data_IF_204152462461
#
_entry.id   IF_204152462461
#
_cell.length_a   1.000
_cell.length_b   1.000
_cell.length_c   1.000
_cell.angle_alpha   90.00
_cell.angle_beta   90.00
_cell.angle_gamma   90.00
#
_symmetry.space_group_name_H-M   'P 1'
#
loop_
_entity.id
_entity.type
_entity.pdbx_description
1 polymer ?
#
# COMPACT_ATOMS: atom_id res chain seq x y z
N UNK A 1 14.62 -17.35 42.70
CA UNK A 1 13.33 -17.33 43.15
C UNK A 1 12.38 -16.73 43.04
N UNK A 2 12.57 -15.46 44.08
CA UNK A 2 11.48 -13.92 44.01
C UNK A 2 11.70 -12.98 42.77
N UNK A 3 12.73 -12.75 41.96
CA UNK A 3 12.85 -12.21 40.52
C UNK A 3 11.71 -13.05 39.63
N UNK A 4 11.64 -14.46 39.43
CA UNK A 4 10.88 -15.30 38.66
C UNK A 4 9.13 -15.05 39.41
N UNK A 5 9.29 -14.66 39.96
CA UNK A 5 7.81 -14.60 41.21
C UNK A 5 7.48 -13.36 40.60
N UNK A 6 7.77 -11.89 40.41
CA UNK A 6 7.48 -10.77 40.53
C UNK A 6 7.68 -10.58 38.53
N UNK A 7 8.89 -11.03 38.59
CA UNK A 7 8.89 -10.17 36.76
C UNK A 7 8.43 -11.69 35.77
N UNK A 8 8.44 -13.16 36.06
CA UNK A 8 7.97 -14.10 35.28
C UNK A 8 6.24 -13.79 35.36
N UNK A 9 6.20 -14.86 34.20
CA UNK A 9 4.85 -14.86 33.66
C UNK A 9 3.94 -15.56 34.50
N UNK A 10 3.43 -15.34 35.26
CA UNK A 10 2.59 -16.48 36.29
C UNK A 10 1.74 -17.40 35.17
N UNK A 11 1.75 -18.71 35.81
CA UNK A 11 1.43 -19.85 34.80
C UNK A 11 -0.77 -19.37 34.72
N UNK A 12 -1.15 -18.71 35.98
CA UNK A 12 -2.55 -18.07 36.21
C UNK A 12 -2.98 -16.62 34.96
N UNK A 13 -1.71 -16.59 35.04
CA UNK A 13 -1.51 -14.92 33.78
C UNK A 13 -1.22 -15.11 32.39
N UNK A 14 -1.59 -15.98 31.95
CA UNK A 14 -1.21 -15.92 30.33
C UNK A 14 -2.56 -17.26 29.29
N UNK A 15 -2.33 -16.34 28.30
CA UNK A 15 -3.18 -17.24 27.83
C UNK A 15 -2.69 -17.77 26.65
N UNK A 16 -1.32 -18.09 26.86
CA UNK A 16 -0.79 -18.80 26.12
C UNK A 16 -1.17 -20.21 26.30
N UNK A 17 -1.67 -20.95 25.25
CA UNK A 17 -1.61 -22.49 25.25
C UNK A 17 -0.15 -23.53 25.52
N UNK A 18 0.27 -23.20 26.27
CA UNK A 18 1.30 -24.04 26.78
C UNK A 18 1.18 -25.73 26.49
N UNK A 19 -0.24 -26.17 26.75
CA UNK A 19 -0.65 -27.60 26.63
C UNK A 19 -0.49 -28.10 25.88
N UNK A 20 -0.97 -27.90 24.81
CA UNK A 20 -0.11 -28.15 23.51
C UNK A 20 0.79 -28.13 22.62
N UNK A 21 1.43 -27.20 22.81
CA UNK A 21 2.42 -26.29 22.05
C UNK A 21 3.91 -26.88 21.84
N UNK A 22 4.80 -27.18 20.88
CA UNK A 22 6.05 -27.99 21.17
C UNK A 22 6.87 -26.59 21.17
N UNK A 23 7.38 -26.76 22.58
CA UNK A 23 8.73 -25.94 23.26
C UNK A 23 9.10 -25.51 22.16
N UNK A 24 9.87 -26.36 21.52
CA UNK A 24 11.49 -26.23 20.65
C UNK A 24 11.03 -25.48 20.17
N UNK A 25 9.56 -25.31 18.82
CA UNK A 25 9.38 -24.62 17.77
C UNK A 25 9.57 -23.02 18.45
N UNK A 26 8.45 -22.91 19.55
CA UNK A 26 7.99 -21.68 20.15
C UNK A 26 9.81 -20.81 20.68
N UNK A 27 10.32 -21.72 20.88
CA UNK A 27 11.76 -21.08 21.12
C UNK A 27 12.47 -20.28 20.00
N UNK A 28 12.55 -21.50 19.04
CA UNK A 28 13.33 -21.37 17.85
C UNK A 28 12.62 -20.57 17.14
N UNK A 29 11.21 -19.58 17.40
CA UNK A 29 10.70 -18.46 16.40
C UNK A 29 10.42 -17.61 17.05
N UNK A 30 10.72 -17.81 18.92
CA UNK A 30 10.90 -16.15 19.81
C UNK A 30 12.04 -15.59 19.72
N UNK A 31 13.51 -16.61 19.29
CA UNK A 31 14.67 -16.54 18.81
C UNK A 31 14.45 -15.04 17.83
N UNK A 32 14.12 -16.08 16.85
CA UNK A 32 14.05 -15.48 15.40
C UNK A 32 13.48 -14.05 15.69
N UNK A 33 12.17 -13.43 16.44
CA UNK A 33 11.41 -12.59 16.48
C UNK A 33 12.39 -11.81 17.46
N UNK A 34 12.85 -12.06 18.49
CA UNK A 34 13.74 -11.51 19.27
C UNK A 34 14.38 -10.32 18.92
N UNK A 35 15.44 -10.13 17.83
CA UNK A 35 16.59 -9.35 17.42
C UNK A 35 15.58 -8.00 16.94
N UNK A 36 14.51 -7.81 16.70
CA UNK A 36 14.11 -6.83 16.07
C UNK A 36 12.76 -6.42 17.23
N UNK A 37 12.07 -6.96 18.05
CA UNK A 37 11.00 -6.59 18.49
C UNK A 37 10.77 -7.29 20.12
N UNK A 38 11.47 -6.45 20.75
CA UNK A 38 11.06 -7.26 22.57
C UNK A 38 10.17 -6.98 22.98
N UNK A 39 8.86 -6.17 22.45
CA UNK A 39 7.70 -6.14 22.99
C UNK A 39 6.89 -7.05 22.49
N UNK A 40 7.04 -7.35 21.32
CA UNK A 40 6.24 -8.66 20.40
C UNK A 40 6.65 -10.07 20.99
N UNK A 41 7.47 -10.37 21.50
CA UNK A 41 8.26 -11.40 21.83
C UNK A 41 7.28 -11.09 23.62
N UNK A 42 7.55 -10.36 24.45
CA UNK A 42 7.50 -10.06 26.06
C UNK A 42 5.27 -10.24 25.90
N UNK A 43 5.02 -10.02 24.38
CA UNK A 43 3.47 -10.72 24.50
C UNK A 43 3.32 -11.33 24.05
N UNK A 44 3.91 -12.41 23.07
CA UNK A 44 3.82 -13.78 22.60
C UNK A 44 3.83 -14.49 23.71
N UNK A 45 4.91 -14.27 24.40
CA UNK A 45 4.95 -15.17 25.83
C UNK A 45 3.74 -15.38 26.71
N UNK A 46 2.81 -13.87 26.53
CA UNK A 46 1.77 -14.00 27.41
C UNK A 46 0.33 -14.64 25.80
N UNK A 47 0.54 -15.09 25.38
CA UNK A 47 0.10 -15.42 24.87
C UNK A 47 -0.95 -14.24 23.68
N UNK A 48 -0.38 -13.00 23.80
CA UNK A 48 -1.30 -11.93 23.17
C UNK A 48 0.23 -11.94 21.74
N UNK A 49 -0.28 -11.31 20.83
CA UNK A 49 0.47 -10.63 19.78
C UNK A 49 -0.45 -9.64 18.73
N UNK A 50 0.76 -8.91 18.13
CA UNK A 50 -0.16 -8.00 16.86
C UNK A 50 0.72 -8.27 15.97
N UNK A 51 -0.25 -8.00 14.90
CA UNK A 51 -0.06 -8.29 13.25
C UNK A 51 -0.16 -7.12 11.90
N UNK A 52 0.60 -6.29 11.87
CA UNK A 52 0.21 -5.43 10.98
C UNK A 52 1.83 -4.89 10.02
N UNK A 53 1.68 -4.34 8.73
CA UNK A 53 2.61 -3.53 8.07
C UNK A 53 4.03 -3.18 8.36
N UNK A 54 3.69 -2.33 9.73
CA UNK A 54 4.89 -2.26 10.45
C UNK A 54 5.74 -3.09 11.29
N UNK A 55 5.19 -4.26 11.36
CA UNK A 55 5.84 -5.51 11.99
C UNK A 55 7.11 -6.15 10.90
N UNK A 56 8.45 -6.46 11.31
CA UNK A 56 9.21 -6.87 10.28
C UNK A 56 8.70 -8.60 9.79
N UNK A 57 8.71 -8.79 8.32
CA UNK A 57 8.79 -10.34 8.07
C UNK A 57 8.56 -11.35 9.10
N UNK A 58 9.69 -11.84 9.81
CA UNK A 58 10.34 -12.89 10.70
C UNK A 58 9.35 -12.34 11.92
N UNK A 59 9.13 -11.38 12.52
CA UNK A 59 7.64 -11.48 13.73
C UNK A 59 6.34 -11.74 12.91
N UNK A 60 6.38 -11.19 11.53
CA UNK A 60 4.50 -11.98 11.16
C UNK A 60 5.02 -13.36 10.58
N UNK A 61 5.85 -13.83 10.47
CA UNK A 61 5.95 -15.12 10.20
C UNK A 61 5.67 -15.84 11.58
N UNK A 62 6.47 -15.52 12.57
CA UNK A 62 6.37 -16.58 13.88
C UNK A 62 4.81 -16.31 14.57
N UNK A 63 4.76 -14.94 14.48
CA UNK A 63 3.15 -14.59 15.05
C UNK A 63 2.23 -15.23 14.27
N UNK A 64 1.86 -15.62 13.03
CA UNK A 64 1.44 -17.08 12.04
C UNK A 64 1.36 -18.23 12.19
N UNK A 65 2.66 -18.15 12.61
CA UNK A 65 3.03 -20.05 12.71
C UNK A 65 2.26 -20.55 14.32
N UNK A 66 2.92 -19.50 15.45
CA UNK A 66 2.35 -19.30 16.99
C UNK A 66 0.90 -19.77 17.17
N UNK A 67 0.25 -18.03 16.11
CA UNK A 67 -1.36 -18.76 16.19
C UNK A 67 -2.19 -19.90 15.35
N UNK A 68 -1.32 -20.40 14.65
CA UNK A 68 -1.85 -21.39 14.09
C UNK A 68 -1.56 -23.07 15.07
N UNK A 69 -0.55 -22.68 15.59
CA UNK A 69 -0.19 -23.70 16.37
C UNK A 69 -0.52 -23.90 17.89
N UNK A 70 -1.88 -22.65 17.45
CA UNK A 70 -2.57 -22.42 18.97
C UNK A 70 -2.48 -21.89 19.90
N UNK A 71 -0.77 -21.20 20.20
CA UNK A 71 0.40 -21.24 21.20
C UNK A 71 -0.38 -19.69 21.58
N UNK A 72 -0.64 -18.87 20.36
CA UNK A 72 -1.20 -17.59 20.44
C UNK A 72 -2.64 -17.77 20.40
N UNK A 73 -3.14 -17.35 21.58
CA UNK A 73 -4.85 -17.35 21.70
C UNK A 73 -5.35 -16.00 20.62
N UNK A 74 -4.45 -14.64 20.98
CA UNK A 74 -5.09 -12.92 20.60
C UNK A 74 -4.48 -12.41 20.02
N UNK A 75 -4.45 -11.79 18.29
CA UNK A 75 -3.49 -11.67 17.61
C UNK A 75 -4.30 -9.85 17.52
N UNK A 76 -4.08 -9.33 17.44
CA UNK A 76 -4.23 -7.73 17.07
C UNK A 76 -4.14 -7.35 15.83
N UNK A 77 -4.82 -7.66 14.54
CA UNK A 77 -4.08 -7.50 13.64
C UNK A 77 -5.06 -6.26 12.83
N UNK A 78 -4.33 -5.82 11.43
CA UNK A 78 -4.69 -4.39 10.66
C UNK A 78 -4.96 -5.76 9.32
N UNK A 79 -6.33 -5.44 8.97
CA UNK A 79 -7.02 -6.05 7.85
C UNK A 79 -6.45 -7.13 7.36
N UNK A 80 -6.08 -8.64 7.46
CA UNK A 80 -5.70 -9.73 7.10
C UNK A 80 -5.41 -10.64 7.71
N UNK A 81 -5.67 -10.68 9.33
CA UNK A 81 -5.50 -12.66 9.73
C UNK A 81 -7.06 -12.66 10.40
N UNK A 82 -7.37 -13.65 9.73
CA UNK A 82 -8.55 -14.08 9.58
C UNK A 82 -9.58 -14.60 11.09
N UNK A 83 -9.09 -14.42 11.85
CA UNK A 83 -9.88 -14.12 13.36
C UNK A 83 -10.44 -13.25 13.70
N UNK A 84 -11.69 -12.49 13.43
CA UNK A 84 -12.34 -11.20 13.81
C UNK A 84 -12.91 -11.10 15.58
N UNK A 85 -12.19 -10.83 16.34
CA UNK A 85 -12.94 -10.79 17.60
C UNK A 85 -13.56 -9.41 17.39
N UNK A 86 -14.71 -8.78 17.63
CA UNK A 86 -15.21 -7.20 17.70
C UNK A 86 -15.54 -7.13 19.13
N UNK A 87 -14.56 -5.54 18.99
CA UNK A 87 -14.74 -5.07 20.89
C UNK A 87 -15.33 -3.46 20.68
N UNK A 88 -16.28 -3.55 21.64
CA UNK A 88 -17.00 -2.05 21.65
C UNK A 88 -17.97 -1.70 20.34
N UNK A 89 -18.43 -2.93 20.03
CA UNK A 89 -19.24 -3.21 18.44
C UNK A 89 -20.62 -3.53 18.62
N UNK A 90 -21.50 -3.03 19.09
CA UNK A 90 -22.70 -3.20 19.27
C UNK A 90 -23.30 -4.60 18.84
N UNK A 91 -24.34 -5.80 19.11
CA UNK A 91 -24.51 -7.04 18.70
C UNK A 91 -25.08 -6.20 17.38
N UNK A 92 -26.37 -5.82 16.91
CA UNK A 92 -26.85 -5.68 16.24
C UNK A 92 -25.92 -4.99 14.92
N UNK A 93 -25.03 -4.16 14.77
CA UNK A 93 -23.52 -4.21 13.74
C UNK A 93 -22.56 -4.88 13.66
N UNK A 94 -22.49 -5.98 14.30
CA UNK A 94 -21.78 -7.31 14.62
C UNK A 94 -22.85 -7.98 13.37
N UNK A 95 -24.02 -8.19 13.76
CA UNK A 95 -25.23 -8.91 12.99
C UNK A 95 -25.24 -8.82 11.93
N UNK A 96 -25.26 -7.28 11.76
CA UNK A 96 -25.56 -6.97 10.36
C UNK A 96 -23.97 -6.79 9.34
N UNK A 97 -22.86 -6.66 10.27
CA UNK A 97 -21.62 -7.04 9.01
C UNK A 97 -21.49 -8.59 9.04
N UNK A 98 -21.72 -9.29 9.49
CA UNK A 98 -22.17 -10.84 9.24
C UNK A 98 -22.78 -11.43 7.97
N UNK A 99 -23.82 -10.85 7.79
CA UNK A 99 -24.91 -11.08 7.05
C UNK A 99 -25.20 -10.40 5.82
N UNK A 100 -24.45 -8.59 6.10
CA UNK A 100 -24.63 -7.99 4.94
C UNK A 100 -24.19 -8.66 4.03
N UNK A 101 -24.84 -8.48 2.19
CA UNK A 101 -24.36 -8.58 1.37
C UNK A 101 -22.74 -7.63 1.18
N UNK A 102 -21.71 -8.48 0.29
CA UNK A 102 -20.70 -7.82 0.04
C UNK A 102 -21.12 -6.55 -0.55
N UNK A 103 -19.91 -5.35 -0.95
CA UNK A 103 -20.43 -4.26 -1.33
C UNK A 103 -19.64 -4.33 -2.81
N UNK A 104 -21.11 -4.00 -3.42
CA UNK A 104 -20.86 -4.51 -5.20
C UNK A 104 -19.34 -3.58 -5.09
N UNK A 105 -18.33 -4.25 -5.87
CA UNK A 105 -17.37 -4.05 -6.40
C UNK A 105 -17.29 -3.40 -7.24
N UNK A 106 -17.84 -1.98 -7.36
CA UNK A 106 -17.04 -1.10 -7.93
C UNK A 106 -16.21 -0.53 -8.62
N UNK A 107 -15.74 -0.53 -10.08
CA UNK A 107 -14.43 -0.05 -10.79
C UNK A 107 -14.22 1.23 -10.39
N UNK A 108 -13.23 1.49 -9.80
CA UNK A 108 -12.86 3.47 -9.57
C UNK A 108 -12.34 3.34 -10.86
N UNK A 109 -12.68 4.90 -11.17
CA UNK A 109 -12.60 5.04 -12.46
C UNK A 109 -10.97 5.09 -12.52
N UNK A 110 -9.89 4.89 -13.53
CA UNK A 110 -8.78 4.44 -13.25
C UNK A 110 -7.94 5.37 -14.09
N UNK A 111 -8.23 6.62 -14.23
CA UNK A 111 -7.08 7.53 -15.32
C UNK A 111 -6.83 8.52 -13.65
N UNK A 112 -6.21 8.14 -13.49
CA UNK A 112 -5.06 9.38 -12.72
C UNK A 112 -4.31 10.21 -13.22
N UNK A 113 -3.83 11.42 -13.36
CA UNK A 113 -2.94 12.43 -13.95
C UNK A 113 -1.71 12.01 -14.47
N UNK A 114 -1.23 11.26 -13.59
CA UNK A 114 -0.16 10.31 -13.68
C UNK A 114 -0.09 9.20 -14.75
N UNK A 115 -1.19 8.61 -14.71
CA UNK A 115 -1.52 7.56 -15.49
C UNK A 115 -1.81 8.08 -16.76
N UNK A 116 -2.66 9.06 -17.19
CA UNK A 116 -2.13 9.62 -18.74
C UNK A 116 -0.86 10.39 -19.14
N UNK A 117 -0.04 11.05 -18.61
CA UNK A 117 0.98 11.47 -18.34
C UNK A 117 1.83 10.10 -18.81
N UNK A 118 1.96 9.21 -17.96
CA UNK A 118 2.66 7.70 -18.55
C UNK A 118 2.45 7.15 -19.90
N UNK A 119 1.49 7.06 -20.26
CA UNK A 119 0.50 6.55 -21.77
C UNK A 119 1.21 8.15 -22.60
N UNK A 120 1.26 8.82 -22.29
CA UNK A 120 1.45 9.86 -23.21
C UNK A 120 2.88 9.58 -23.41
N UNK A 121 3.85 9.26 -22.03
CA UNK A 121 5.21 8.89 -22.40
C UNK A 121 5.53 7.85 -23.21
N UNK A 122 4.91 6.84 -22.94
CA UNK A 122 4.70 5.51 -23.80
C UNK A 122 4.82 6.04 -25.20
N UNK A 123 4.32 7.08 -25.51
CA UNK A 123 3.92 6.67 -26.80
C UNK A 123 4.69 7.87 -27.87
N UNK A 124 5.19 9.01 -27.07
CA UNK A 124 6.42 10.06 -27.45
C UNK A 124 7.40 9.28 -27.43
N UNK A 125 8.00 7.91 -26.64
CA UNK A 125 9.47 7.41 -26.04
C UNK A 125 9.06 6.35 -27.32
N UNK A 126 8.29 5.83 -27.68
CA UNK A 126 7.70 4.54 -28.62
C UNK A 126 8.84 4.67 -30.13
N UNK A 127 9.56 3.59 -30.38
CA UNK A 127 10.10 3.50 -31.91
C UNK A 127 8.96 2.88 -32.69
N UNK A 128 7.81 2.26 -31.98
CA UNK A 128 6.68 1.68 -32.76
C UNK A 128 5.60 2.22 -32.13
N UNK A 129 4.78 3.49 -32.61
CA UNK A 129 4.29 4.38 -32.47
C UNK A 129 2.68 3.83 -32.48
N UNK A 130 2.07 2.66 -33.77
CA UNK A 130 1.25 2.46 -34.14
C UNK A 130 0.99 0.82 -32.33
N UNK A 131 2.31 0.25 -32.00
CA UNK A 131 2.04 -0.74 -31.32
C UNK A 131 1.76 0.03 -29.78
N UNK A 132 2.70 1.35 -29.41
CA UNK A 132 1.79 2.24 -28.00
C UNK A 132 1.03 2.70 -28.47
N UNK A 133 0.41 3.31 -29.41
CA UNK A 133 -1.46 4.01 -29.17
C UNK A 133 -1.96 2.95 -29.14
N UNK A 134 -1.68 1.62 -29.76
CA UNK A 134 -3.05 0.31 -29.30
C UNK A 134 -2.93 0.24 -27.59
N UNK A 135 -1.48 -0.12 -27.46
CA UNK A 135 -1.33 -0.19 -26.11
C UNK A 135 -2.02 1.28 -25.04
N UNK A 136 -1.69 2.04 -25.22
CA UNK A 136 -2.34 2.73 -24.19
C UNK A 136 -3.94 3.01 -24.83
N UNK A 137 -4.33 2.68 -25.79
CA UNK A 137 -6.27 2.45 -26.39
C UNK A 137 -6.76 1.34 -25.32
N UNK A 138 -6.12 0.13 -25.35
CA UNK A 138 -6.58 -0.74 -24.69
C UNK A 138 -6.49 -0.80 -23.50
N UNK A 139 -5.22 0.23 -22.59
CA UNK A 139 -5.54 0.68 -21.23
C UNK A 139 -6.64 1.66 -20.79
N UNK A 140 -6.81 2.69 -21.96
CA UNK A 140 -7.69 3.40 -21.27
C UNK A 140 -9.33 3.00 -22.18
N UNK A 141 -9.79 1.86 -22.62
CA UNK A 141 -10.88 1.06 -22.64
C UNK A 141 -11.16 -0.29 -22.15
N UNK A 142 -10.04 -0.63 -21.48
CA UNK A 142 -10.21 -2.36 -20.69
C UNK A 142 -10.41 -1.67 -18.88
N UNK A 143 -9.71 -0.34 -18.50
CA UNK A 143 -10.20 0.22 -17.37
C UNK A 143 -11.68 0.47 -16.44
N UNK A 144 -12.48 0.52 -17.82
CA UNK A 144 -13.74 0.59 -17.68
C UNK A 144 -14.71 -0.89 -18.57
N UNK A 145 -14.46 -2.41 -17.80
CA UNK A 145 -15.26 -3.18 -17.99
C UNK A 145 -16.76 -3.00 -17.16
N UNK A 146 -17.31 -1.47 -17.27
CA UNK A 146 -19.11 -1.68 -16.99
C UNK A 146 -20.15 -2.33 -17.57
N UNK A 147 -20.78 -2.22 -17.28
CA UNK A 147 -21.91 -2.61 -18.12
C UNK A 147 -22.43 -1.88 -19.28
N UNK A 148 -22.67 -2.62 -19.98
CA UNK A 148 -22.80 -2.07 -21.94
C UNK A 148 -23.89 -1.13 -21.62
N UNK A 149 -24.81 -0.83 -20.92
CA UNK A 149 -25.46 0.32 -20.56
C UNK A 149 -25.25 1.43 -20.75
N UNK A 150 -24.11 1.34 -19.63
CA UNK A 150 -23.26 3.05 -19.54
C UNK A 150 -22.31 3.50 -20.48
N UNK A 151 -21.45 2.74 -21.37
CA UNK A 151 -20.22 2.71 -21.91
C UNK A 151 -20.50 4.33 -22.57
N UNK A 152 -21.30 4.57 -23.39
CA UNK A 152 -21.34 6.01 -24.25
C UNK A 152 -20.95 7.18 -23.09
N UNK A 153 -21.59 7.16 -22.05
CA UNK A 153 -21.20 8.33 -20.83
C UNK A 153 -20.08 7.91 -20.81
N UNK A 154 -19.36 6.85 -19.95
CA UNK A 154 -18.09 6.38 -19.43
C UNK A 154 -16.98 7.12 -21.01
N UNK A 155 -17.31 7.08 -21.82
CA UNK A 155 -16.58 6.95 -22.75
C UNK A 155 -16.18 8.96 -23.06
N UNK A 156 -17.34 9.25 -23.05
CA UNK A 156 -17.37 10.32 -22.79
C UNK A 156 -16.47 11.52 -21.95
N UNK A 157 -17.24 10.84 -20.52
CA UNK A 157 -16.61 11.23 -19.27
C UNK A 157 -14.67 11.08 -19.48
N UNK A 158 -14.19 9.80 -20.28
CA UNK A 158 -12.98 9.72 -20.54
C UNK A 158 -12.28 10.75 -21.32
N UNK A 159 -12.77 10.93 -22.14
CA UNK A 159 -12.45 12.15 -23.43
C UNK A 159 -12.48 13.38 -22.23
N UNK A 160 -13.68 13.70 -21.37
CA UNK A 160 -13.22 14.98 -21.19
C UNK A 160 -12.44 14.99 -20.10
N UNK A 161 -11.88 13.98 -19.44
CA UNK A 161 -11.32 14.25 -18.49
C UNK A 161 -9.56 14.25 -18.91
N UNK A 162 -9.13 13.09 -19.80
CA UNK A 162 -8.33 13.25 -20.70
C UNK A 162 -7.53 14.67 -21.40
N UNK A 163 -8.79 15.27 -21.65
CA UNK A 163 -8.53 16.34 -22.60
C UNK A 163 -8.21 17.39 -21.18
N UNK A 164 -9.08 17.49 -20.17
CA UNK A 164 -8.47 18.60 -18.74
C UNK A 164 -7.27 17.87 -18.16
N UNK A 165 -6.89 17.10 -18.54
CA UNK A 165 -5.60 16.49 -17.55
C UNK A 165 -4.65 16.97 -18.56
N UNK A 166 -4.62 16.92 -20.03
CA UNK A 166 -3.31 17.20 -20.76
C UNK A 166 -3.36 18.68 -20.77
N UNK A 167 -4.67 20.04 -20.75
CA UNK A 167 -4.69 21.60 -20.27
C UNK A 167 -3.90 21.61 -19.44
N UNK A 168 -4.24 20.69 -17.75
CA UNK A 168 -3.39 20.63 -16.61
C UNK A 168 -2.13 20.52 -16.28
N UNK A 169 -1.51 19.26 -17.42
CA UNK A 169 -0.26 19.14 -17.05
C UNK A 169 0.82 20.23 -17.67
N UNK A 170 -0.14 20.84 -19.34
CA UNK A 170 0.59 21.70 -20.04
C UNK A 170 0.64 22.85 -19.12
N UNK A 171 -0.60 23.35 -18.71
CA UNK A 171 -0.36 24.27 -17.64
C UNK A 171 0.78 24.68 -16.37
N UNK A 172 0.79 23.14 -16.18
CA UNK A 172 1.95 22.98 -14.95
C UNK A 172 3.62 22.80 -15.56
N UNK A 173 3.58 23.34 -16.81
CA UNK A 173 4.62 22.55 -17.42
C UNK A 173 5.46 21.35 -17.24
N UNK A 174 4.53 20.64 -17.71
CA UNK A 174 4.99 19.08 -17.26
C UNK A 174 5.07 18.69 -18.80
N UNK A 175 4.57 19.05 -19.26
CA UNK A 175 4.33 18.35 -20.85
C UNK A 175 4.49 19.75 -21.71
N UNK A 176 5.35 19.78 -22.59
CA UNK A 176 5.59 21.05 -24.21
C UNK A 176 4.07 20.19 -25.20
N UNK A 177 3.93 21.61 -25.53
CA UNK A 177 2.89 21.17 -27.12
C UNK A 177 2.88 19.84 -28.10
N UNK A 178 3.98 19.48 -27.95
CA UNK A 178 4.46 18.44 -28.51
C UNK A 178 3.84 17.48 -27.93
N UNK A 179 3.85 17.05 -26.47
CA UNK A 179 3.39 16.00 -25.87
C UNK A 179 4.41 15.53 -25.05
N UNK A 180 5.63 15.80 -25.12
CA UNK A 180 7.03 15.33 -24.39
C UNK A 180 6.77 15.90 -23.11
N UNK A 181 7.58 15.24 -22.30
CA UNK A 181 7.83 15.42 -20.52
C UNK A 181 8.79 16.82 -20.60
N UNK A 182 8.79 16.88 -19.66
CA UNK A 182 9.51 18.21 -19.44
C UNK A 182 9.90 18.75 -18.07
N UNK A 183 11.52 19.15 -17.98
CA UNK A 183 11.80 18.97 -16.35
C UNK A 183 11.70 18.09 -16.03
N UNK A 184 10.87 18.36 -14.17
CA UNK A 184 10.69 17.21 -13.38
C UNK A 184 9.97 16.20 -13.65
N UNK A 185 8.80 16.48 -14.74
CA UNK A 185 8.32 15.60 -15.35
C UNK A 185 8.44 13.83 -14.99
N UNK A 186 9.36 13.70 -15.52
CA UNK A 186 10.06 12.57 -15.69
C UNK A 186 10.03 11.78 -14.09
N UNK A 187 10.52 12.31 -13.41
CA UNK A 187 11.01 11.66 -11.98
C UNK A 187 9.40 11.70 -11.09
N UNK A 188 8.16 12.43 -11.37
CA UNK A 188 7.24 12.68 -10.63
C UNK A 188 6.30 11.48 -11.59
N UNK A 189 6.47 10.74 -12.60
CA UNK A 189 5.47 10.03 -13.11
C UNK A 189 5.86 8.51 -12.31
N UNK A 190 7.37 8.77 -11.83
CA UNK A 190 7.63 7.58 -11.29
C UNK A 190 6.99 7.31 -9.76
N UNK A 191 6.89 8.65 -8.85
CA UNK A 191 6.65 8.89 -7.98
C UNK A 191 4.60 8.63 -7.99
N UNK A 192 3.63 8.04 -8.70
CA UNK A 192 2.75 8.23 -9.25
C UNK A 192 1.07 7.77 -8.24
N UNK A 193 2.50 6.73 -6.85
CA UNK A 193 1.70 6.02 -5.94
C UNK A 193 1.58 7.15 -4.76
N UNK A 194 2.16 8.19 -4.88
CA UNK A 194 2.13 9.33 -4.30
C UNK A 194 1.18 10.59 -4.37
N UNK A 195 0.13 10.27 -5.79
CA UNK A 195 -0.54 11.11 -5.94
C UNK A 195 -1.84 11.79 -4.83
N UNK A 196 -1.89 13.03 -4.97
CA UNK A 196 -1.75 13.96 -5.93
C UNK A 196 -0.66 14.76 -5.09
N UNK A 197 0.38 14.26 -4.39
CA UNK A 197 1.71 14.69 -3.71
C UNK A 197 3.25 15.38 -3.92
N UNK A 198 2.80 13.98 -5.17
CA UNK A 198 4.46 13.70 -6.67
C UNK A 198 3.97 15.37 -7.75
N UNK A 199 2.84 15.70 -8.02
CA UNK A 199 2.60 17.21 -8.46
C UNK A 199 2.49 18.11 -7.80
N UNK A 200 2.08 17.99 -6.53
CA UNK A 200 1.84 18.94 -5.79
C UNK A 200 3.78 19.69 -5.75
N UNK A 201 4.29 18.85 -5.66
CA UNK A 201 5.74 18.91 -5.04
C UNK A 201 6.64 20.06 -6.16
N UNK A 202 6.06 19.63 -8.08
CA UNK A 202 6.44 20.23 -8.73
C UNK A 202 5.53 22.23 -8.59
N UNK A 203 4.85 22.33 -8.18
CA UNK A 203 4.25 23.62 -8.01
C UNK A 203 4.96 24.28 -6.68
N UNK A 204 5.67 24.08 -6.03
CA UNK A 204 6.47 23.74 -4.87
C UNK A 204 7.44 24.68 -4.93
N UNK A 205 8.56 23.73 -6.29
CA UNK A 205 9.83 24.07 -6.70
C UNK A 205 9.81 25.29 -7.47
N UNK A 206 8.44 24.99 -8.64
CA UNK A 206 8.62 26.18 -9.70
C UNK A 206 8.03 28.29 -9.09
N UNK A 207 7.95 27.65 -7.93
CA UNK A 207 7.76 28.73 -7.14
C UNK A 207 8.95 29.50 -5.76
N UNK A 208 9.59 28.60 -5.69
CA UNK A 208 10.61 29.07 -4.65
C UNK A 208 12.36 28.35 -4.56
N UNK A 209 12.54 29.57 -5.29
CA UNK A 209 14.21 29.05 -6.28
C UNK A 209 15.47 28.34 -5.23
N UNK A 210 15.26 28.48 -3.72
CA UNK A 210 16.23 27.90 -3.11
C UNK A 210 15.66 26.67 -2.46
N UNK A 211 14.19 26.34 -2.36
CA UNK A 211 13.91 25.20 -1.71
C UNK A 211 13.91 24.50 -3.10
N UNK A 212 13.38 24.95 -4.18
CA UNK A 212 13.50 23.92 -5.28
C UNK A 212 14.77 23.20 -5.58
N UNK A 213 15.65 23.40 -5.48
CA UNK A 213 17.19 22.68 -5.91
C UNK A 213 17.25 22.22 -4.46
N UNK A 214 16.83 21.91 -3.46
CA UNK A 214 16.49 20.61 -2.40
C UNK A 214 16.05 20.08 -2.42
N UNK A 215 14.89 19.90 -3.08
CA UNK A 215 13.66 19.44 -3.19
C UNK A 215 13.70 18.41 -4.94
N UNK A 216 14.53 19.09 -5.36
CA UNK A 216 15.05 18.54 -7.14
C UNK A 216 16.24 17.36 -6.59
N UNK A 217 17.00 17.41 -5.30
CA UNK A 217 18.35 16.55 -5.07
C UNK A 217 17.27 15.37 -3.94
N UNK A 218 16.29 15.49 -3.38
CA UNK A 218 15.81 14.78 -2.58
C UNK A 218 15.35 14.02 -3.32
N UNK A 219 14.12 14.09 -4.72
CA UNK A 219 13.37 13.50 -5.70
C UNK A 219 14.61 12.93 -6.17
N UNK A 220 15.50 13.27 -7.11
CA UNK A 220 16.61 12.10 -7.43
C UNK A 220 17.25 11.37 -6.58
N UNK A 221 17.76 11.77 -5.14
CA UNK A 221 18.27 10.88 -4.10
C UNK A 221 17.28 9.69 -3.69
N UNK A 222 15.85 10.16 -3.74
CA UNK A 222 15.05 8.78 -3.20
C UNK A 222 14.74 8.24 -4.47
N UNK A 223 14.35 8.50 -5.77
CA UNK A 223 14.39 7.58 -7.20
C UNK A 223 15.64 6.98 -6.99
N UNK A 224 17.06 7.06 -7.03
CA UNK A 224 18.36 6.77 -7.48
C UNK A 224 18.59 5.38 -6.42
N UNK A 225 17.68 5.57 -4.54
CA UNK A 225 18.01 4.72 -3.95
C UNK A 225 16.84 3.07 -4.23
N UNK A 226 15.89 3.58 -4.36
CA UNK A 226 14.63 2.62 -4.94
C UNK A 226 15.36 2.09 -6.51
N UNK A 227 16.20 2.77 -6.71
CA UNK A 227 16.48 1.47 -7.89
C UNK A 227 18.08 0.78 -7.79
N UNK A 228 18.74 1.11 -6.31
CA UNK A 228 19.15 0.27 -6.35
C UNK A 228 19.33 -1.07 -4.98
N UNK A 229 17.64 -1.09 -4.71
CA UNK A 229 17.59 -1.66 -3.57
C UNK A 229 16.38 -3.05 -4.78
N UNK A 230 16.53 -3.00 -6.31
CA UNK A 230 15.79 -3.51 -6.54
C UNK A 230 16.53 -4.14 -8.27
N UNK A 231 17.68 -4.30 -7.76
CA UNK A 231 19.08 -5.47 -8.77
C UNK A 231 19.70 -6.40 -7.96
#
# INVERSE_FOLDING_TARGET
>A
IEQDLFYGILPQCTLANVRESNKELIDSLLKRASNENPLLVKLVKRGIAYHHGGVNNKGCVAVEVLFRNRYIQIVFSTSTLGNIVFLDIPLSKIRHLTISSIPNIRAHFPTSVTFLIRLLHLYTKSNDKNDAYNRALIALECALISSTSKQILVDIQTRYHCLHTLDFLYRLDLINSNGELVGLAGPLIHLHYFEPSNITCDLFSNHSSERAQKIEQIVIFVVSKNFQENA
#
